data_IF_270377661873
#
_entry.id   IF_270377661873
#
_cell.length_a   1.000
_cell.length_b   1.000
_cell.length_c   1.000
_cell.angle_alpha   90.00
_cell.angle_beta   90.00
_cell.angle_gamma   90.00
#
_symmetry.space_group_name_H-M   'P 1'
#
loop_
_entity.id
_entity.type
_entity.pdbx_description
1 polymer ?
#
# COMPACT_ATOMS: atom_id res chain seq x y z
N UNK A 1 21.94 -1.10 1.74
CA UNK A 1 20.68 -0.72 0.89
C UNK A 1 20.20 -1.73 0.71
N UNK A 2 19.27 -2.21 0.37
CA UNK A 2 18.42 -3.38 0.06
C UNK A 2 17.64 -2.30 -0.88
N UNK A 3 18.26 -2.88 -2.24
CA UNK A 3 17.53 -2.47 -3.39
C UNK A 3 16.46 -3.70 -3.79
N UNK A 4 15.47 -2.94 -4.73
CA UNK A 4 14.61 -3.68 -5.62
C UNK A 4 13.27 -3.28 -5.88
N UNK A 5 12.60 -3.13 -6.96
CA UNK A 5 13.28 -2.91 -7.91
C UNK A 5 11.71 -2.13 -9.11
N UNK A 6 11.88 -0.65 -9.79
CA UNK A 6 11.38 -0.42 -10.76
C UNK A 6 9.97 -0.40 -11.07
N UNK A 7 8.76 -0.19 -10.25
CA UNK A 7 7.42 0.09 -10.67
C UNK A 7 6.79 1.27 -9.43
N UNK A 8 6.64 2.16 -9.92
CA UNK A 8 5.76 3.24 -9.77
C UNK A 8 6.03 3.46 -8.13
N UNK A 9 6.63 4.25 -7.95
CA UNK A 9 7.10 4.74 -6.86
C UNK A 9 5.53 5.21 -5.78
N UNK A 10 6.00 4.59 -4.33
CA UNK A 10 4.76 4.93 -3.40
C UNK A 10 4.76 6.33 -2.87
N UNK A 11 4.30 7.08 -3.35
CA UNK A 11 4.70 8.53 -2.52
C UNK A 11 4.12 8.81 -1.07
N UNK A 12 4.12 9.51 -0.04
CA UNK A 12 3.61 9.68 1.06
C UNK A 12 1.60 9.88 1.01
N UNK A 13 1.57 10.67 -0.29
CA UNK A 13 0.21 10.80 -0.97
C UNK A 13 -0.23 9.59 -0.90
N UNK A 14 0.51 8.82 -2.02
CA UNK A 14 -0.02 7.46 -2.06
C UNK A 14 -0.63 6.67 -1.10
N UNK A 15 0.03 6.69 0.18
CA UNK A 15 0.34 5.88 1.59
C UNK A 15 -0.67 6.77 2.16
N UNK A 16 -1.20 7.66 2.43
CA UNK A 16 -2.57 8.38 2.84
C UNK A 16 -3.93 7.78 2.02
N UNK A 17 -3.61 7.75 0.70
CA UNK A 17 -4.52 7.65 -0.29
C UNK A 17 -4.67 5.89 0.35
N UNK A 18 -3.84 4.61 0.22
CA UNK A 18 -4.13 3.54 0.61
C UNK A 18 -4.37 3.38 2.39
N UNK A 19 -3.83 4.33 3.43
CA UNK A 19 -4.29 4.05 4.38
C UNK A 19 -6.26 4.35 4.68
N UNK A 20 -6.36 5.80 3.76
CA UNK A 20 -7.72 6.19 3.95
C UNK A 20 -8.93 5.08 3.28
N UNK A 21 -7.95 4.43 1.99
CA UNK A 21 -9.07 3.48 1.10
C UNK A 21 -9.27 2.02 2.07
N UNK A 22 -7.99 1.77 2.80
CA UNK A 22 -8.46 0.60 3.91
C UNK A 22 -8.97 0.66 5.36
N UNK A 23 -9.30 1.79 5.80
CA UNK A 23 -10.18 2.22 6.55
C UNK A 23 -11.31 2.57 5.85
N UNK A 24 -11.59 2.83 4.71
CA UNK A 24 -13.15 3.21 4.51
C UNK A 24 -13.61 1.43 3.43
N UNK A 25 -13.02 0.48 3.27
CA UNK A 25 -12.88 -0.50 2.55
C UNK A 25 -12.24 -1.84 3.04
N UNK A 26 -11.87 -1.53 4.02
CA UNK A 26 -11.42 -2.74 4.93
C UNK A 26 -10.17 -2.96 4.17
N UNK A 27 -10.00 -4.49 4.20
CA UNK A 27 -8.40 -5.07 3.58
C UNK A 27 -8.98 -5.40 2.18
N UNK A 28 -10.21 -4.76 1.72
CA UNK A 28 -10.49 -5.20 0.24
C UNK A 28 -9.54 -4.67 -0.73
N UNK A 29 -8.73 -4.84 -1.12
CA UNK A 29 -7.65 -4.40 -1.93
C UNK A 29 -8.28 -4.69 -3.20
N UNK A 30 -8.71 -5.00 -3.62
CA UNK A 30 -9.44 -4.63 -5.30
C UNK A 30 -9.95 -3.92 -5.42
N UNK A 31 -11.16 -3.47 -4.31
CA UNK A 31 -12.05 -2.02 -4.23
C UNK A 31 -11.10 -0.90 -3.87
N UNK A 32 -10.14 -1.24 -3.18
CA UNK A 32 -9.13 -0.36 -3.02
C UNK A 32 -8.15 0.67 -3.81
N UNK A 33 -7.35 -0.43 -4.41
CA UNK A 33 -6.66 -0.24 -6.17
C UNK A 33 -8.04 0.09 -6.97
N UNK A 34 -8.92 0.13 -7.07
CA UNK A 34 -10.26 0.62 -8.29
C UNK A 34 -10.46 1.81 -7.79
N UNK A 35 -11.21 2.30 -6.30
CA UNK A 35 -11.71 3.35 -5.88
C UNK A 35 -10.91 4.16 -5.76
N UNK A 36 -9.85 3.76 -5.37
CA UNK A 36 -8.94 4.96 -4.57
C UNK A 36 -7.43 5.28 -5.37
N UNK A 37 -7.12 4.47 -6.43
CA UNK A 37 -5.48 4.29 -7.05
C UNK A 37 -6.55 4.54 -8.63
N UNK A 38 -7.50 3.70 -9.41
CA UNK A 38 -8.51 3.67 -10.66
C UNK A 38 -7.56 2.98 -11.17
N UNK A 39 -7.09 1.25 -10.74
CA UNK A 39 -6.38 0.57 -11.29
C UNK A 39 -4.64 1.10 -11.44
N UNK A 40 -4.98 2.23 -11.22
CA UNK A 40 -3.13 2.64 -11.13
C UNK A 40 -2.05 1.32 -10.61
N UNK A 41 -2.56 0.89 -9.28
CA UNK A 41 -2.00 -0.13 -8.02
C UNK A 41 -2.07 -1.38 -7.97
N UNK A 42 -1.35 -2.09 -8.71
CA UNK A 42 -2.26 -3.63 -8.25
C UNK A 42 -2.67 -3.73 -6.76
N UNK A 43 -3.97 -4.83 -6.63
CA UNK A 43 -4.36 -4.81 -5.12
C UNK A 43 -3.36 -5.29 -4.78
N UNK A 44 -2.33 -6.40 -4.89
CA UNK A 44 -1.14 -6.82 -4.51
C UNK A 44 -0.40 -5.83 -4.08
N UNK A 45 -0.11 -4.96 -4.66
CA UNK A 45 0.64 -3.98 -4.20
C UNK A 45 0.61 -2.64 -3.13
N UNK A 46 -1.08 -2.66 -3.29
CA UNK A 46 -1.53 -1.97 -2.15
C UNK A 46 -1.72 -2.71 -0.78
N UNK A 47 -1.76 -4.55 -0.65
CA UNK A 47 -1.48 -5.59 0.22
C UNK A 47 -0.43 -4.72 0.85
N UNK A 48 0.70 -4.97 0.04
CA UNK A 48 2.47 -5.69 -0.22
C UNK A 48 2.99 -3.81 0.77
N UNK A 49 2.46 -3.17 0.23
CA UNK A 49 2.29 -1.15 0.73
C UNK A 49 1.48 -1.13 2.27
N UNK A 50 0.52 -1.86 2.24
CA UNK A 50 -0.09 -1.49 3.69
C UNK A 50 0.55 -2.22 4.98
N UNK A 51 1.05 -3.38 4.27
CA UNK A 51 1.97 -4.39 5.58
C UNK A 51 2.89 -3.28 5.86
N UNK A 52 3.94 -3.21 4.95
CA UNK A 52 4.92 -2.28 5.09
C UNK A 52 4.87 -1.00 6.04
N UNK A 53 3.62 -0.36 5.57
CA UNK A 53 3.32 0.85 6.67
C UNK A 53 2.83 0.62 8.16
N UNK A 54 2.08 -0.46 7.81
CA UNK A 54 1.08 -0.87 9.75
C UNK A 54 2.18 -1.78 10.15
N UNK A 55 2.66 -2.85 9.86
CA UNK A 55 3.54 -3.56 10.90
C UNK A 55 5.04 -2.35 10.46
N UNK A 56 5.43 -1.46 11.52
CA UNK A 56 6.72 -1.09 11.36
C UNK A 56 7.39 -2.47 11.68
N UNK A 57 8.91 -2.69 11.21
CA UNK A 57 9.36 -3.65 11.53
C UNK A 57 9.88 -3.52 12.95
N UNK A 58 9.37 -3.84 13.74
CA UNK A 58 9.97 -4.18 15.03
C UNK A 58 10.62 -5.53 14.91
N UNK A 59 12.32 -4.77 14.75
CA UNK A 59 13.32 -4.96 14.78
C UNK A 59 13.07 -6.56 16.47
N UNK A 60 12.63 -7.62 15.74
CA UNK A 60 12.92 -8.69 16.42
C UNK A 60 14.53 -8.76 17.12
N UNK A 61 14.70 -8.25 18.93
CA UNK A 61 15.46 -8.17 19.63
C UNK A 61 17.36 -8.66 18.36
#
# INVERSE_FOLDING_TARGET
>A
MVQRSSKKMWTHKDDAKLISGTMKYGRNWARVSASIFHHEKSPMACKERHLEITEPKVLSF
#
